data_IF_203418653269
#
_entry.id   IF_203418653269
#
_cell.length_a   1.000
_cell.length_b   1.000
_cell.length_c   1.000
_cell.angle_alpha   90.00
_cell.angle_beta   90.00
_cell.angle_gamma   90.00
#
_symmetry.space_group_name_H-M   'P 1'
#
loop_
_entity.id
_entity.type
_entity.pdbx_description
1 polymer ?
#
# COMPACT_ATOMS: atom_id res chain seq x y z
N UNK A 1 -26.80 11.09 -11.15
CA UNK A 1 -26.34 9.82 -11.43
C UNK A 1 -25.03 9.23 -10.62
N UNK A 2 -25.08 8.43 -9.55
CA UNK A 2 -24.72 7.80 -8.53
C UNK A 2 -24.70 6.30 -9.01
N UNK A 3 -25.25 5.67 -9.19
CA UNK A 3 -25.62 3.85 -9.52
C UNK A 3 -24.25 3.36 -9.63
N UNK A 4 -23.81 3.68 -10.57
CA UNK A 4 -22.14 3.23 -11.38
C UNK A 4 -21.25 2.89 -10.46
N UNK A 5 -21.44 3.37 -9.20
CA UNK A 5 -19.77 3.74 -8.21
C UNK A 5 -19.58 2.88 -7.13
N UNK A 6 -20.89 2.06 -6.61
CA UNK A 6 -21.18 1.67 -6.01
C UNK A 6 -20.97 0.07 -6.10
N UNK A 7 -21.08 -0.80 -7.34
CA UNK A 7 -21.19 -2.01 -7.29
C UNK A 7 -19.23 -1.98 -7.42
N UNK A 8 -18.90 -1.18 -8.11
CA UNK A 8 -17.09 -1.10 -8.33
C UNK A 8 -16.32 -0.43 -7.14
N UNK A 9 -16.52 0.50 -5.89
CA UNK A 9 -16.51 0.63 -4.78
C UNK A 9 -16.64 -0.99 -4.01
N UNK A 10 -17.84 -1.48 -3.96
CA UNK A 10 -17.84 -2.72 -3.69
C UNK A 10 -16.83 -3.57 -3.31
N UNK A 11 -16.73 -3.95 -4.54
CA UNK A 11 -15.82 -4.55 -5.40
C UNK A 11 -14.35 -4.62 -5.17
N UNK A 12 -13.71 -3.37 -5.49
CA UNK A 12 -12.55 -2.68 -4.93
C UNK A 12 -12.15 -3.05 -3.73
N UNK A 13 -13.32 -3.01 -2.18
CA UNK A 13 -13.38 -2.87 -1.25
C UNK A 13 -12.87 -4.45 -0.40
N UNK A 14 -13.97 -5.37 -1.12
CA UNK A 14 -13.86 -6.66 -1.05
C UNK A 14 -12.54 -7.65 -1.73
N UNK A 15 -12.03 -6.82 -2.71
CA UNK A 15 -10.74 -7.75 -3.93
C UNK A 15 -9.45 -7.35 -2.94
N UNK A 16 -9.46 -5.83 -2.43
CA UNK A 16 -8.24 -4.73 -2.45
C UNK A 16 -8.24 -6.43 -0.65
N UNK A 17 -8.88 -6.15 0.30
CA UNK A 17 -9.02 -7.08 1.21
C UNK A 17 -8.62 -8.25 0.82
N UNK A 18 -9.08 -9.26 0.09
CA UNK A 18 -8.49 -10.45 -0.20
C UNK A 18 -7.21 -10.38 -0.61
N UNK A 19 -6.76 -9.09 -1.62
CA UNK A 19 -5.41 -9.27 -1.94
C UNK A 19 -4.66 -8.80 -0.99
N UNK A 20 -4.90 -8.17 0.35
CA UNK A 20 -4.12 -7.83 1.63
C UNK A 20 -3.53 -9.19 1.97
N UNK A 21 -5.00 -9.61 2.10
CA UNK A 21 -4.69 -11.02 2.99
C UNK A 21 -3.42 -12.22 2.03
N UNK A 22 -3.53 -12.14 0.75
CA UNK A 22 -2.59 -13.22 0.28
C UNK A 22 -1.15 -12.51 0.12
N UNK A 23 -1.18 -11.28 0.30
CA UNK A 23 0.32 -10.39 -0.08
C UNK A 23 0.86 -10.83 1.39
N UNK A 24 0.18 -10.38 2.60
CA UNK A 24 0.84 -10.68 4.26
C UNK A 24 1.13 -11.75 4.14
N UNK A 25 0.54 -12.79 3.07
CA UNK A 25 0.54 -14.70 3.20
C UNK A 25 1.95 -14.42 2.80
N UNK A 26 2.30 -14.35 1.88
CA UNK A 26 3.34 -14.06 0.78
C UNK A 26 4.20 -13.45 1.79
N UNK A 27 4.30 -12.25 2.25
CA UNK A 27 5.23 -11.87 3.15
C UNK A 27 6.39 -12.54 4.35
N UNK A 28 5.15 -13.34 4.61
CA UNK A 28 5.78 -14.23 5.65
C UNK A 28 6.35 -15.18 5.30
N UNK A 29 6.48 -15.83 4.06
CA UNK A 29 7.02 -16.44 3.36
C UNK A 29 8.34 -16.02 2.80
N UNK A 30 8.82 -15.13 2.44
CA UNK A 30 9.44 -14.20 1.19
C UNK A 30 9.37 -12.75 2.60
N UNK A 31 10.19 -12.45 3.14
CA UNK A 31 10.04 -11.07 3.71
C UNK A 31 11.12 -10.12 3.31
N UNK A 32 12.04 -11.01 2.48
CA UNK A 32 13.28 -9.31 1.61
C UNK A 32 12.54 -9.62 0.41
N UNK A 33 11.20 -9.69 -0.12
CA UNK A 33 10.67 -9.42 -1.35
C UNK A 33 10.31 -8.19 -0.80
N UNK A 34 11.06 -7.09 -2.02
CA UNK A 34 10.31 -5.62 -1.63
C UNK A 34 9.53 -5.53 -2.78
N UNK A 35 8.81 -6.46 -4.01
CA UNK A 35 8.10 -6.39 -4.50
C UNK A 35 6.85 -6.82 -3.97
N UNK A 36 6.68 -7.61 -2.97
CA UNK A 36 5.61 -7.42 -2.09
C UNK A 36 5.08 -6.50 -0.90
N UNK A 37 5.89 -6.27 -0.38
CA UNK A 37 6.14 -4.79 0.29
C UNK A 37 5.21 -3.68 -0.50
N UNK A 38 5.81 -3.63 -1.87
CA UNK A 38 5.12 -2.26 -2.75
C UNK A 38 3.61 -2.73 -2.94
N UNK A 39 2.96 -3.96 -3.41
CA UNK A 39 2.35 -4.31 -3.65
C UNK A 39 1.10 -4.00 -2.77
N UNK A 40 1.74 -4.75 -1.23
CA UNK A 40 1.15 -4.45 0.25
C UNK A 40 0.04 -2.62 0.25
N UNK A 41 1.32 -1.87 0.15
CA UNK A 41 1.78 -0.36 0.38
C UNK A 41 0.37 0.28 -0.78
N UNK A 42 0.49 -0.34 -1.93
CA UNK A 42 -0.56 -0.15 -3.06
C UNK A 42 -1.87 -0.76 -2.83
N UNK A 43 -2.00 -1.25 -2.04
CA UNK A 43 -3.49 -1.99 -1.54
C UNK A 43 -3.91 -1.03 -0.80
N UNK A 44 -3.00 -0.64 0.06
CA UNK A 44 -3.23 0.55 0.98
C UNK A 44 -3.31 1.46 0.66
N UNK A 45 -3.22 2.23 -0.25
CA UNK A 45 -3.41 3.48 -0.89
C UNK A 45 -4.46 3.65 -1.66
N UNK A 46 -4.97 2.52 -2.79
CA UNK A 46 -6.38 2.16 -3.28
C UNK A 46 -7.56 2.22 -2.20
N UNK A 47 -7.10 1.90 -0.80
CA UNK A 47 -8.47 1.83 0.10
C UNK A 47 -8.21 3.05 0.82
N UNK A 48 -7.31 4.18 0.72
CA UNK A 48 -7.30 5.32 0.84
C UNK A 48 -6.51 5.57 2.29
N UNK A 49 -5.77 4.19 2.81
CA UNK A 49 -5.60 3.65 4.12
C UNK A 49 -3.77 4.28 4.00
N UNK A 50 -3.70 5.55 3.75
CA UNK A 50 -2.41 5.95 3.76
C UNK A 50 -1.28 6.00 4.95
N UNK A 51 -1.87 6.62 5.58
CA UNK A 51 -0.72 6.38 7.18
C UNK A 51 -0.37 4.83 6.84
N UNK A 52 -1.11 3.74 6.98
CA UNK A 52 -0.89 2.49 6.68
C UNK A 52 -0.02 1.81 5.66
N UNK A 53 -0.03 2.45 4.47
CA UNK A 53 0.96 2.36 3.25
C UNK A 53 1.80 3.06 3.65
N UNK A 54 2.40 4.21 4.46
CA UNK A 54 3.85 4.81 4.94
C UNK A 54 4.21 3.76 5.69
N UNK A 55 3.57 2.98 6.69
CA UNK A 55 3.99 2.13 7.75
C UNK A 55 4.47 1.19 7.06
N UNK A 56 3.67 0.99 6.38
CA UNK A 56 3.64 -0.46 5.54
C UNK A 56 5.62 -0.43 4.57
N UNK A 57 5.76 0.45 3.81
CA UNK A 57 7.04 0.94 3.47
C UNK A 57 7.99 1.38 4.42
N UNK A 58 8.03 1.74 5.30
CA UNK A 58 9.20 2.35 6.14
C UNK A 58 9.29 0.09 6.85
N UNK A 59 8.32 -0.43 7.18
CA UNK A 59 8.85 -1.69 7.81
C UNK A 59 9.34 -2.47 6.76
N UNK A 60 9.24 -2.15 5.25
CA UNK A 60 10.08 -2.79 4.35
C UNK A 60 11.43 -2.25 4.12
N UNK A 61 11.64 -1.06 4.29
CA UNK A 61 12.68 -0.30 4.35
C UNK A 61 13.93 -1.32 5.39
N UNK A 62 12.95 -1.26 6.68
CA UNK A 62 14.17 -2.08 7.94
C UNK A 62 14.54 -3.04 7.29
N UNK A 63 14.08 -3.86 6.39
CA UNK A 63 13.94 -5.56 5.81
C UNK A 63 15.02 -5.22 4.33
N UNK A 64 14.68 -4.37 3.56
CA UNK A 64 15.17 -4.46 2.35
C UNK A 64 16.07 -2.27 2.50
N UNK A 65 16.79 -1.78 3.03
CA UNK A 65 17.19 -0.97 3.20
C UNK A 65 17.60 -0.16 2.24
N UNK A 66 17.88 -1.03 0.97
CA UNK A 66 18.76 -0.07 -0.20
C UNK A 66 18.12 -0.54 -1.49
N UNK A 67 16.77 -0.33 -1.17
CA UNK A 67 15.61 -0.62 -2.14
C UNK A 67 15.31 0.63 -2.51
N UNK A 68 15.47 1.14 -3.64
CA UNK A 68 15.26 2.39 -4.52
C UNK A 68 13.36 2.90 -4.28
N UNK A 69 13.19 1.76 -4.86
CA UNK A 69 11.98 1.66 -5.44
C UNK A 69 10.84 1.63 -3.94
N UNK A 70 11.04 1.16 -2.65
CA UNK A 70 10.66 1.50 -1.66
C UNK A 70 10.71 2.97 -1.23
N UNK A 71 11.60 3.39 -1.00
CA UNK A 71 12.14 4.69 -0.90
C UNK A 71 11.49 5.75 -1.85
N UNK A 72 11.30 5.48 -3.07
CA UNK A 72 10.62 6.39 -3.71
C UNK A 72 9.50 6.41 -3.14
N UNK A 73 8.94 5.27 -3.39
CA UNK A 73 6.95 5.09 -2.99
C UNK A 73 7.01 6.14 -1.49
N UNK A 74 7.78 5.64 -0.98
CA UNK A 74 7.60 6.57 0.87
C UNK A 74 7.46 8.06 0.38
N UNK A 75 8.37 8.49 -0.12
CA UNK A 75 8.76 9.76 -0.15
C UNK A 75 7.50 10.24 -1.26
N UNK A 76 7.12 9.52 -2.25
CA UNK A 76 5.33 10.24 -2.79
C UNK A 76 4.74 10.05 -1.98
N UNK A 77 4.73 9.07 -1.12
CA UNK A 77 3.02 8.93 -0.17
C UNK A 77 3.49 10.29 0.75
N UNK A 78 4.80 10.33 1.12
CA UNK A 78 4.70 11.40 2.26
C UNK A 78 4.86 12.84 1.45
N UNK A 79 5.09 13.37 0.42
CA UNK A 79 5.34 14.20 -0.53
C UNK A 79 3.82 14.82 -0.60
N UNK A 80 2.83 13.62 -0.90
CA UNK A 80 1.15 13.62 -1.29
C UNK A 80 0.46 13.88 0.14
N UNK A 81 1.34 13.93 1.36
CA UNK A 81 0.19 13.60 2.96
C UNK A 81 1.02 15.04 3.31
N UNK A 82 1.86 15.93 3.16
CA UNK A 82 2.55 17.27 3.28
C UNK A 82 1.49 18.25 3.07
N UNK A 83 0.61 18.01 2.16
CA UNK A 83 0.00 19.49 1.46
C UNK A 83 -1.45 19.40 1.88
N UNK A 84 -1.69 18.80 2.56
CA UNK A 84 -2.55 18.61 3.29
C UNK A 84 -2.92 19.27 4.72
N UNK A 85 -1.94 19.95 5.57
CA UNK A 85 -1.88 21.05 6.41
C UNK A 85 -1.10 22.57 6.55
N UNK A 86 -2.50 23.26 5.36
CA UNK A 86 -1.42 24.65 5.27
C UNK A 86 -3.57 25.17 5.23
#
# INVERSE_FOLDING_TARGET
>A
MQLLSLPKRLFYEQGSRLAIFLVKRRIKKRPKDPGLWLVLARLYEVRSELPTAVQTLERALTLCPHNPALKLHLDRLRAGHVTTFQ
#
